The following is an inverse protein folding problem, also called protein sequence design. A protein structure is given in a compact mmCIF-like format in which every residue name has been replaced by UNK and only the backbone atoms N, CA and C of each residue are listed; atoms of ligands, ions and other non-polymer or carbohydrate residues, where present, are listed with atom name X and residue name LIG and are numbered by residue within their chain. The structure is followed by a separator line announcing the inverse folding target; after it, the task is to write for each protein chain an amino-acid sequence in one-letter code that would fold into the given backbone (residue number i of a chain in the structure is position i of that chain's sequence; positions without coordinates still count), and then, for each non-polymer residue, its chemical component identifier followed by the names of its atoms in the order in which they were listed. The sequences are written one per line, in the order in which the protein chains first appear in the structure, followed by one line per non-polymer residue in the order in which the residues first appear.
data_IF_735803491774
#
_entry.id   IF_735803491774
#
_cell.length_a   1.000
_cell.length_b   1.000
_cell.length_c   1.000
_cell.angle_alpha   90.00
_cell.angle_beta   90.00
_cell.angle_gamma   90.00
#
_symmetry.space_group_name_H-M   'P 1'
#
loop_
_entity.id
_entity.type
_entity.pdbx_description
1 polymer ?
#
# COMPACT_ATOMS: atom_id res chain seq x y z
N UNK A 1 -6.25 -21.03 -6.26
CA UNK A 1 -5.62 -20.76 -7.52
C UNK A 1 -6.03 -20.12 -8.79
N UNK A 2 -7.60 -19.69 -9.01
CA UNK A 2 -7.91 -19.49 -10.29
C UNK A 2 -8.05 -17.76 -10.06
N UNK A 3 -7.99 -17.40 -9.19
CA UNK A 3 -7.80 -15.68 -8.89
C UNK A 3 -5.80 -15.67 -9.90
N UNK A 4 -5.14 -16.25 -8.89
CA UNK A 4 -4.12 -15.96 -9.27
C UNK A 4 -3.46 -16.39 -10.84
N UNK A 5 -4.04 -17.14 -11.52
CA UNK A 5 -3.73 -17.43 -12.77
C UNK A 5 -4.45 -15.97 -13.50
N UNK A 6 -5.71 -15.51 -13.24
CA UNK A 6 -6.18 -14.58 -13.74
C UNK A 6 -4.97 -13.28 -13.92
N UNK A 7 -4.96 -13.16 -12.33
CA UNK A 7 -3.39 -11.97 -12.76
C UNK A 7 -2.73 -12.51 -13.55
N UNK A 8 -2.34 -13.71 -13.49
CA UNK A 8 -1.11 -13.98 -13.77
C UNK A 8 -0.81 -13.48 -15.59
N UNK A 9 -2.44 -13.71 -16.21
CA UNK A 9 -2.91 -13.36 -17.17
C UNK A 9 -2.66 -12.06 -17.88
N UNK A 10 -3.54 -11.32 -16.73
CA UNK A 10 -3.54 -9.85 -16.71
C UNK A 10 -2.13 -8.95 -16.89
N UNK A 11 -1.36 -9.45 -15.78
CA UNK A 11 0.16 -8.97 -15.66
C UNK A 11 0.90 -9.26 -17.43
N UNK A 12 0.96 -10.96 -17.50
CA UNK A 12 1.62 -11.16 -19.19
C UNK A 12 1.05 -10.42 -20.33
N UNK A 13 -0.19 -9.79 -19.92
CA UNK A 13 -0.87 -9.05 -20.93
C UNK A 13 -0.57 -7.59 -21.50
N UNK A 14 0.22 -6.74 -19.90
CA UNK A 14 0.64 -5.32 -20.09
C UNK A 14 1.61 -5.23 -21.18
N UNK A 15 1.47 -3.77 -21.82
CA UNK A 15 1.87 -3.46 -22.87
C UNK A 15 2.58 -2.07 -22.77
N UNK A 16 3.89 -1.76 -22.50
CA UNK A 16 4.82 -2.90 -22.61
C UNK A 16 5.10 -3.87 -21.39
N UNK A 17 5.65 -4.94 -21.70
CA UNK A 17 5.99 -5.53 -20.83
C UNK A 17 6.41 -5.26 -19.83
N UNK A 18 5.83 -5.36 -18.33
CA UNK A 18 6.48 -4.54 -16.68
C UNK A 18 8.42 -5.53 -17.16
N UNK A 19 9.21 -4.58 -16.83
CA UNK A 19 10.47 -5.05 -16.34
C UNK A 19 11.19 -4.84 -14.81
N UNK A 20 10.23 -4.28 -13.98
CA UNK A 20 10.27 -4.83 -12.75
C UNK A 20 9.45 -4.40 -11.77
N UNK A 21 9.04 -4.23 -10.59
CA UNK A 21 8.27 -3.79 -9.71
C UNK A 21 8.36 -2.93 -8.68
N UNK A 22 7.41 -2.16 -8.72
CA UNK A 22 6.19 -1.50 -9.06
C UNK A 22 6.07 -1.08 -10.49
N UNK A 23 4.89 -1.80 -11.11
CA UNK A 23 4.80 -1.36 -12.48
C UNK A 23 3.44 -0.31 -12.46
N UNK A 24 3.66 0.77 -12.61
CA UNK A 24 2.68 2.04 -12.16
C UNK A 24 1.88 2.57 -13.44
N UNK A 25 1.09 2.27 -13.84
CA UNK A 25 0.42 2.57 -15.14
C UNK A 25 -0.52 3.59 -14.84
N UNK A 26 -0.91 5.34 -15.07
CA UNK A 26 -1.83 5.79 -15.53
C UNK A 26 -2.34 6.54 -16.84
N UNK A 27 -3.41 6.27 -17.10
CA UNK A 27 -4.02 6.60 -18.81
C UNK A 27 -2.86 5.77 -19.67
N UNK A 28 -3.02 4.54 -19.54
CA UNK A 28 -2.13 4.05 -20.44
C UNK A 28 -0.87 4.23 -20.65
N UNK A 29 0.07 5.21 -19.83
CA UNK A 29 1.36 5.66 -20.13
C UNK A 29 2.16 4.70 -18.58
N UNK A 30 3.00 3.47 -19.04
CA UNK A 30 3.86 3.56 -17.59
C UNK A 30 4.96 4.69 -17.10
N UNK A 31 4.94 4.83 -15.90
CA UNK A 31 5.90 5.60 -15.43
C UNK A 31 7.30 5.55 -14.92
N UNK A 32 7.31 4.01 -14.88
CA UNK A 32 8.95 3.94 -14.93
C UNK A 32 9.53 4.39 -12.92
N UNK A 33 10.50 4.75 -13.27
CA UNK A 33 11.43 5.84 -12.00
C UNK A 33 10.24 6.70 -11.36
N UNK A 34 9.46 7.15 -12.12
CA UNK A 34 8.63 8.24 -11.89
C UNK A 34 7.56 7.61 -10.77
N UNK A 35 7.17 6.74 -10.48
CA UNK A 35 6.13 6.31 -9.61
C UNK A 35 5.94 7.24 -8.79
N UNK A 36 6.55 7.12 -7.92
CA UNK A 36 6.02 8.06 -6.81
C UNK A 36 5.53 9.35 -6.94
N UNK A 37 5.56 10.07 -8.18
CA UNK A 37 4.91 11.22 -8.39
C UNK A 37 3.53 10.53 -9.39
N UNK A 38 2.79 9.49 -9.09
CA UNK A 38 1.73 9.22 -10.10
C UNK A 38 0.02 9.94 -9.68
N UNK A 39 0.27 10.63 -8.39
CA UNK A 39 -0.94 11.72 -8.51
C UNK A 39 -1.04 12.95 -9.66
N UNK A 40 0.52 13.36 -9.48
CA UNK A 40 0.88 14.15 -10.38
C UNK A 40 0.47 14.15 -12.05
N UNK A 41 0.45 12.87 -12.63
CA UNK A 41 0.45 11.88 -13.60
C UNK A 41 -1.76 11.78 -13.80
N UNK A 42 -2.44 11.24 -12.13
CA UNK A 42 -3.59 11.37 -12.51
C UNK A 42 -4.29 12.67 -12.59
N UNK A 43 -3.73 13.85 -12.29
CA UNK A 43 -4.08 15.26 -12.35
C UNK A 43 -3.98 15.46 -13.38
N UNK A 44 -3.07 15.22 -14.23
CA UNK A 44 -3.15 15.63 -15.68
C UNK A 44 -3.76 15.10 -16.68
N UNK A 45 -4.04 13.38 -16.53
CA UNK A 45 -4.39 12.63 -17.36
C UNK A 45 -6.28 13.04 -16.53
N UNK A 46 -6.75 13.76 -15.66
CA UNK A 46 -8.17 14.05 -15.48
C UNK A 46 -8.80 15.35 -16.44
N UNK A 47 -9.19 14.85 -17.29
CA UNK A 47 -10.06 16.07 -18.44
C UNK A 47 -11.37 16.61 -18.38
N UNK A 48 -11.36 16.46 -16.55
CA UNK A 48 -12.89 16.90 -16.60
C UNK A 48 -12.98 18.50 -16.10
N UNK A 49 -14.27 19.18 -16.41
CA UNK A 49 -14.40 20.79 -16.11
C UNK A 49 -14.45 21.03 -14.91
N UNK A 50 -14.85 19.99 -14.07
CA UNK A 50 -14.42 20.50 -12.26
C UNK A 50 -12.93 20.00 -11.96
N UNK A 51 -12.42 20.75 -11.08
CA UNK A 51 -11.12 20.29 -10.91
C UNK A 51 -11.51 20.08 -9.84
N UNK A 52 -10.46 18.51 -9.61
CA UNK A 52 -10.72 17.90 -8.77
C UNK A 52 -9.83 18.42 -7.39
N UNK A 53 -10.53 18.38 -6.39
CA UNK A 53 -9.60 19.74 -5.01
C UNK A 53 -8.41 18.78 -4.88
N UNK A 54 -8.32 17.27 -5.03
CA UNK A 54 -6.99 16.52 -4.40
C UNK A 54 -6.07 17.04 -5.67
N UNK A 55 -5.89 17.67 -6.68
CA UNK A 55 -5.31 18.19 -7.81
C UNK A 55 -4.69 19.05 -7.58
N UNK A 56 -5.39 20.38 -6.85
CA UNK A 56 -5.00 21.48 -6.40
C UNK A 56 -4.10 21.78 -5.61
N UNK A 57 -3.82 20.41 -4.24
CA UNK A 57 -2.67 20.34 -3.70
C UNK A 57 -1.56 19.05 -3.84
N UNK A 58 -1.83 18.69 -5.26
CA UNK A 58 -0.48 17.59 -5.89
C UNK A 58 0.91 18.61 -6.08
N UNK A 59 0.71 19.44 -6.02
CA UNK A 59 2.18 20.46 -6.09
C UNK A 59 2.92 20.25 -4.77
N UNK A 60 2.35 20.02 -3.62
CA UNK A 60 2.86 20.26 -2.57
C UNK A 60 3.56 18.77 -1.76
N UNK A 61 3.27 17.97 -2.42
CA UNK A 61 3.60 16.29 -2.53
C UNK A 61 5.19 16.34 -3.32
N UNK A 62 5.70 16.69 -3.88
CA UNK A 62 6.90 17.21 -4.71
C UNK A 62 7.56 17.57 -3.97
N UNK A 63 7.14 18.88 -3.09
CA UNK A 63 8.13 19.44 -2.26
C UNK A 63 8.65 19.48 -1.06
N UNK A 64 8.23 17.75 -0.42
CA UNK A 64 8.61 17.39 0.87
C UNK A 64 9.33 16.42 0.56
N UNK A 65 9.79 16.54 -0.68
CA UNK A 65 11.34 16.14 -0.75
C UNK A 65 12.74 16.61 -0.41
N UNK A 66 12.57 17.16 0.85
CA UNK A 66 13.45 18.11 1.73
C UNK A 66 14.01 16.58 2.43
N UNK A 67 15.04 16.33 2.03
CA UNK A 67 16.18 14.89 2.58
C UNK A 67 14.99 13.64 3.01
N UNK A 68 14.43 13.12 2.82
CA UNK A 68 13.57 11.80 2.91
C UNK A 68 15.02 10.83 3.25
N UNK A 69 15.15 9.97 4.02
CA UNK A 69 15.83 8.77 4.44
C UNK A 69 15.91 7.45 3.45
N UNK A 70 16.49 7.09 2.88
CA UNK A 70 16.74 6.25 1.77
C UNK A 70 15.76 5.26 2.62
N UNK A 71 14.37 4.81 1.98
CA UNK A 71 13.61 3.46 2.30
C UNK A 71 13.97 2.68 2.60
N UNK A 72 14.15 2.27 3.76
CA UNK A 72 14.88 0.63 4.28
C UNK A 72 13.44 -0.08 3.43
N UNK A 73 13.99 -1.33 3.05
CA UNK A 73 12.77 -2.28 2.40
C UNK A 73 12.01 -2.68 3.73
N UNK A 74 11.37 -2.81 3.72
CA UNK A 74 10.07 -3.03 5.00
C UNK A 74 10.66 -4.74 5.12
N UNK A 75 11.67 -4.85 5.83
CA UNK A 75 11.61 -5.95 6.65
C UNK A 75 10.87 -6.21 7.50
N UNK A 76 10.50 -7.13 8.03
CA UNK A 76 9.20 -7.23 9.64
C UNK A 76 10.57 -7.28 10.36
N UNK A 77 11.12 -6.71 11.15
CA UNK A 77 11.69 -6.83 12.05
C UNK A 77 10.73 -7.72 12.98
N UNK A 78 11.27 -8.59 13.37
CA UNK A 78 10.65 -9.77 14.92
C UNK A 78 10.69 -8.53 15.81
N UNK A 79 9.28 -8.22 16.29
CA UNK A 79 9.22 -7.11 17.00
C UNK A 79 9.57 -7.64 18.23
N UNK A 80 10.73 -7.56 18.75
CA UNK A 80 10.42 -8.10 20.59
C UNK A 80 9.80 -6.92 21.39
N UNK A 81 8.93 -8.27 21.58
CA UNK A 81 7.56 -7.77 22.58
C UNK A 81 8.39 -7.51 23.62
N UNK A 82 7.83 -6.43 24.41
CA UNK A 82 8.25 -6.26 26.11
C UNK A 82 7.46 -7.21 26.80
N UNK A 83 7.65 -7.35 27.92
CA UNK A 83 7.08 -8.18 28.74
C UNK A 83 5.75 -7.81 29.07
N UNK A 84 5.69 -6.32 28.83
CA UNK A 84 4.00 -5.94 29.02
C UNK A 84 3.27 -6.23 28.37
N UNK A 85 3.80 -6.00 27.05
CA UNK A 85 3.38 -6.64 25.60
C UNK A 85 2.43 -8.00 25.67
N UNK A 86 3.37 -8.64 26.29
CA UNK A 86 3.33 -10.48 26.32
C UNK A 86 1.95 -10.33 27.65
N UNK A 87 2.55 -9.96 28.55
CA UNK A 87 1.07 -9.71 29.77
C UNK A 87 0.05 -9.64 29.50
N UNK A 88 -0.22 -8.25 28.44
CA UNK A 88 -1.44 -7.85 27.75
C UNK A 88 -2.23 -8.90 26.88
N UNK A 89 -1.28 -9.60 25.86
CA UNK A 89 -1.86 -10.56 25.20
C UNK A 89 -2.20 -11.74 25.75
N UNK A 90 -1.56 -11.67 27.11
CA UNK A 90 -2.19 -13.68 28.06
C UNK A 90 -3.24 -12.38 28.81
N UNK A 91 -3.24 -11.56 29.11
CA UNK A 91 -4.46 -11.42 29.58
C UNK A 91 -5.96 -10.85 28.92
N UNK A 92 -5.66 -10.53 27.59
CA UNK A 92 -6.75 -10.56 27.00
C UNK A 92 -6.88 -12.11 26.32
N UNK A 93 -6.00 -12.61 25.76
CA UNK A 93 -6.43 -14.28 25.76
C UNK A 93 -6.84 -14.96 26.94
N UNK A 94 -6.89 -14.84 28.14
CA UNK A 94 -7.59 -15.29 29.37
C UNK A 94 -8.51 -14.46 29.70
N UNK A 95 -9.02 -13.46 29.18
CA UNK A 95 -10.56 -12.67 28.89
C UNK A 95 -11.27 -13.15 27.90
N UNK A 96 -10.84 -13.58 26.61
CA UNK A 96 -11.04 -14.43 25.49
C UNK A 96 -11.52 -15.48 25.87
N UNK A 97 -11.24 -16.79 26.50
CA UNK A 97 -11.52 -17.92 27.17
C UNK A 97 -12.20 -17.48 28.18
N UNK A 98 -12.19 -16.74 29.34
CA UNK A 98 -13.34 -16.51 30.22
C UNK A 98 -14.70 -16.10 29.40
N UNK A 99 -14.40 -15.44 28.38
CA UNK A 99 -16.16 -14.93 27.62
C UNK A 99 -16.48 -16.32 26.64
N UNK A 100 -16.34 -16.80 26.14
CA UNK A 100 -16.03 -17.67 25.42
C UNK A 100 -16.48 -19.31 25.80
N UNK A 101 -15.82 -19.12 27.01
CA UNK A 101 -16.50 -20.51 28.06
C UNK A 101 -17.41 -20.32 28.73
N UNK A 102 -18.38 -19.75 28.67
CA UNK A 102 -19.75 -19.28 29.15
C UNK A 102 -20.57 -19.51 28.24
N UNK A 103 -20.32 -19.93 27.05
CA UNK A 103 -21.86 -20.47 26.07
C UNK A 103 -21.32 -21.65 25.67
N UNK A 104 -21.15 -23.02 26.72
CA UNK A 104 -21.00 -24.25 26.46
C UNK A 104 -21.55 -24.59 27.85
N UNK A 105 -22.89 -24.67 28.41
CA UNK A 105 -23.66 -25.67 29.11
C UNK A 105 -25.17 -25.39 29.12
#
# INVERSE_FOLDING_TARGET
MQLELKYAAETNALRPPHQYVPWVVVDGQPLYEDYENFISYICKAYNSTAHATACSEASHYTTQKGKGRPDAPVSYKERKMSTLSEQIISAISLWMKKTLGHDSI
#
